data_IF_007532826722
#
_entry.id   IF_007532826722
#
_cell.length_a   1.000
_cell.length_b   1.000
_cell.length_c   1.000
_cell.angle_alpha   90.00
_cell.angle_beta   90.00
_cell.angle_gamma   90.00
#
_symmetry.space_group_name_H-M   'P 1'
#
loop_
_entity.id
_entity.type
_entity.pdbx_description
1 polymer ?
#
# COMPACT_ATOMS: atom_id res chain seq x y z
N UNK A 1 13.43 -12.58 -4.56
CA UNK A 1 13.12 -11.27 -4.20
C UNK A 1 11.84 -10.81 -4.74
N UNK A 2 10.57 -10.87 -3.82
CA UNK A 2 9.29 -9.93 -4.77
C UNK A 2 9.69 -8.64 -4.80
N UNK A 3 9.06 -8.22 -6.15
CA UNK A 3 8.96 -7.02 -5.63
C UNK A 3 7.77 -6.13 -5.17
N UNK A 4 7.77 -5.10 -4.64
CA UNK A 4 6.58 -4.69 -3.82
C UNK A 4 6.22 -3.01 -4.40
N UNK A 5 5.09 -3.00 -4.34
CA UNK A 5 4.75 -1.71 -5.17
C UNK A 5 3.72 -1.28 -4.26
N UNK A 6 3.13 0.24 -4.43
CA UNK A 6 2.38 0.88 -3.52
C UNK A 6 1.25 1.70 -4.57
N UNK A 7 0.19 1.55 -3.90
CA UNK A 7 -0.98 2.22 -4.85
C UNK A 7 -0.64 3.62 -4.37
N UNK A 8 -1.00 4.28 -5.70
CA UNK A 8 -0.43 6.23 -5.45
C UNK A 8 -2.02 6.93 -4.89
N UNK A 9 -3.04 5.96 -4.72
CA UNK A 9 -4.53 6.49 -4.31
C UNK A 9 -4.70 6.14 -2.70
N UNK A 10 -4.47 5.09 -2.53
CA UNK A 10 -4.58 4.04 -0.94
C UNK A 10 -3.44 4.38 0.12
N UNK A 11 -2.57 4.21 -0.83
CA UNK A 11 -0.64 3.81 -0.37
C UNK A 11 -0.31 2.26 0.44
N UNK A 12 -1.65 1.22 -0.12
CA UNK A 12 -1.40 0.14 0.07
C UNK A 12 0.10 -0.35 -0.37
N UNK A 13 0.56 -1.53 0.07
CA UNK A 13 1.71 -2.02 -0.50
C UNK A 13 0.96 -3.61 -0.87
N UNK A 14 1.40 -3.60 -2.07
CA UNK A 14 1.37 -4.98 -2.37
C UNK A 14 2.28 -5.94 -3.53
N UNK A 15 2.19 -6.91 -3.98
CA UNK A 15 2.97 -7.35 -4.82
C UNK A 15 2.42 -7.40 -6.17
N UNK A 16 1.20 -7.45 -6.75
CA UNK A 16 0.02 -6.97 -7.31
C UNK A 16 0.42 -5.53 -8.56
N UNK A 17 0.88 -5.80 -9.67
CA UNK A 17 0.81 -4.49 -10.32
C UNK A 17 -0.28 -3.41 -9.85
N UNK A 18 -1.37 -3.90 -10.31
CA UNK A 18 -3.18 -3.10 -10.12
C UNK A 18 -3.48 -3.45 -8.50
N UNK A 19 -3.98 -2.11 -8.04
CA UNK A 19 -4.12 -2.01 -6.71
C UNK A 19 -5.87 -2.80 -6.17
N UNK A 20 -5.61 -3.91 -5.55
CA UNK A 20 -7.15 -4.85 -5.37
C UNK A 20 -8.13 -3.85 -4.63
N UNK A 21 -7.74 -2.58 -3.90
CA UNK A 21 -8.37 -1.92 -3.35
C UNK A 21 -9.15 -0.54 -4.25
N UNK A 22 -8.64 -0.04 -5.07
CA UNK A 22 -8.81 0.91 -6.06
C UNK A 22 -8.75 0.78 -7.85
N UNK A 23 -8.33 -0.49 -8.01
CA UNK A 23 -8.48 -1.08 -9.57
C UNK A 23 -7.59 0.41 -10.29
N UNK A 24 -6.52 0.94 -9.73
CA UNK A 24 -5.77 1.47 -10.34
C UNK A 24 -4.42 0.98 -10.38
N UNK A 25 -3.68 1.20 -11.50
CA UNK A 25 -1.89 1.35 -11.20
C UNK A 25 -1.46 1.67 -9.74
N UNK A 26 -0.21 0.38 -9.90
CA UNK A 26 0.38 0.64 -8.83
C UNK A 26 1.55 1.12 -9.19
N UNK A 27 2.84 2.09 -7.99
CA UNK A 27 4.51 2.23 -8.15
C UNK A 27 4.82 1.81 -7.88
N UNK A 28 6.49 1.09 -8.37
CA UNK A 28 7.40 0.49 -7.90
C UNK A 28 8.12 1.47 -6.81
N UNK A 29 7.78 2.87 -7.29
CA UNK A 29 9.03 3.87 -6.87
C UNK A 29 7.59 4.82 -5.49
N UNK A 30 8.41 4.29 -4.26
CA UNK A 30 7.68 4.29 -2.70
C UNK A 30 8.83 4.40 -1.96
N UNK A 31 8.26 5.34 -0.69
CA UNK A 31 9.02 5.26 0.60
C UNK A 31 8.38 5.11 1.43
N UNK A 32 8.96 5.16 2.84
CA UNK A 32 8.21 5.05 4.03
C UNK A 32 7.69 3.74 4.09
N UNK A 33 7.30 3.51 5.44
CA UNK A 33 6.37 2.13 5.25
C UNK A 33 5.70 1.95 7.01
N UNK A 34 4.57 1.87 7.30
CA UNK A 34 3.81 1.49 8.38
C UNK A 34 3.19 0.16 8.18
N UNK A 35 2.68 -0.64 9.56
CA UNK A 35 2.01 -1.97 9.34
C UNK A 35 1.16 -1.27 10.58
N UNK A 36 -0.38 -1.52 10.17
CA UNK A 36 -1.26 -1.06 10.74
C UNK A 36 -1.69 -2.39 11.22
N UNK A 37 -1.99 -3.00 12.06
CA UNK A 37 -2.74 -3.84 13.02
C UNK A 37 -3.96 -3.44 13.23
N UNK A 38 -4.65 -2.82 13.80
CA UNK A 38 -5.56 -1.77 14.22
C UNK A 38 -5.84 -0.80 14.05
N UNK A 39 -6.82 -0.47 12.65
CA UNK A 39 -7.23 1.23 11.90
C UNK A 39 -8.07 1.93 12.98
N UNK A 40 -9.18 1.14 13.79
CA UNK A 40 -10.03 1.44 14.90
C UNK A 40 -8.98 2.11 16.23
N UNK A 41 -8.56 1.71 16.44
CA UNK A 41 -7.11 2.53 17.48
C UNK A 41 -6.07 3.06 16.97
N UNK A 42 -5.17 2.63 16.42
CA UNK A 42 -4.52 3.64 15.64
C UNK A 42 -4.53 5.01 15.36
N UNK A 43 -3.54 5.88 16.03
CA UNK A 43 -3.84 6.95 16.13
C UNK A 43 -2.89 7.66 14.66
N UNK A 44 -2.30 6.62 14.06
CA UNK A 44 -1.12 6.91 12.87
C UNK A 44 -2.22 6.44 11.80
N UNK A 45 -2.95 5.39 11.84
CA UNK A 45 -4.02 4.62 11.08
C UNK A 45 -5.11 5.77 10.07
#
# INVERSE_FOLDING_TARGET
>A
MKTLYACKNCHIITDKPECPNCSIPTSKRWRGYVLIFDPVRSQIA
#
